data_IF_597491572238
#
_entry.id   IF_597491572238
#
_cell.length_a   1.000
_cell.length_b   1.000
_cell.length_c   1.000
_cell.angle_alpha   90.00
_cell.angle_beta   90.00
_cell.angle_gamma   90.00
#
_symmetry.space_group_name_H-M   'P 1'
#
loop_
_entity.id
_entity.type
_entity.pdbx_description
1 polymer ?
#
# COMPACT_ATOMS: atom_id res chain seq x y z
N UNK A 1 -4.79 -6.34 -60.08
CA UNK A 1 -3.76 -6.88 -60.23
C UNK A 1 -2.69 -5.35 -61.19
N UNK A 2 -1.51 -5.45 -61.11
CA UNK A 2 -0.77 -6.31 -61.47
C UNK A 2 -0.53 -5.96 -63.04
N UNK A 3 0.66 -5.44 -63.72
CA UNK A 3 1.69 -5.80 -63.10
C UNK A 3 2.89 -4.92 -64.17
N UNK A 4 4.33 -4.30 -63.64
CA UNK A 4 5.50 -4.20 -63.91
C UNK A 4 6.10 -3.18 -65.26
N UNK A 5 7.75 -2.96 -65.32
CA UNK A 5 7.99 -2.01 -66.19
C UNK A 5 9.10 -2.94 -66.96
N UNK A 6 10.24 -2.56 -67.85
CA UNK A 6 10.44 -1.39 -68.54
C UNK A 6 10.11 -1.20 -69.72
N UNK A 7 11.35 -1.59 -70.62
CA UNK A 7 13.03 -1.80 -70.57
C UNK A 7 13.79 -0.63 -71.59
N UNK A 8 14.88 -0.24 -70.91
CA UNK A 8 15.56 0.91 -71.57
C UNK A 8 16.16 0.54 -72.57
N UNK A 9 16.31 1.85 -73.36
CA UNK A 9 17.90 1.68 -74.47
C UNK A 9 18.84 2.95 -74.21
N UNK A 10 20.10 3.11 -75.23
CA UNK A 10 21.54 3.34 -74.78
C UNK A 10 21.74 4.21 -75.68
N UNK A 11 22.86 5.42 -75.02
CA UNK A 11 24.53 5.68 -75.93
C UNK A 11 24.27 6.29 -77.24
N UNK A 12 24.90 7.46 -77.40
CA UNK A 12 26.58 6.94 -77.11
C UNK A 12 27.09 8.39 -77.11
N UNK A 13 28.60 8.75 -75.85
CA UNK A 13 30.08 9.37 -76.67
C UNK A 13 30.24 10.74 -77.42
N UNK A 14 30.56 11.67 -76.49
CA UNK A 14 31.78 12.26 -77.29
C UNK A 14 32.28 13.35 -75.86
N UNK A 15 33.58 13.92 -75.84
CA UNK A 15 35.02 12.99 -76.01
C UNK A 15 36.02 13.63 -75.32
N UNK A 16 37.46 13.63 -75.41
CA UNK A 16 38.26 13.98 -74.16
C UNK A 16 39.57 14.73 -74.93
N UNK A 17 39.43 15.88 -74.42
CA UNK A 17 40.72 16.85 -73.96
C UNK A 17 41.25 16.87 -72.68
N UNK A 18 42.84 17.31 -72.26
CA UNK A 18 43.26 17.48 -71.34
C UNK A 18 44.53 18.52 -71.45
N UNK A 19 44.39 19.33 -70.39
CA UNK A 19 45.33 20.25 -69.92
C UNK A 19 45.67 20.51 -68.76
N UNK A 20 46.72 21.47 -67.88
CA UNK A 20 47.12 20.89 -67.07
C UNK A 20 46.89 21.90 -65.77
N UNK A 21 47.14 21.86 -64.30
CA UNK A 21 47.72 22.77 -63.30
C UNK A 21 46.88 23.75 -63.38
N UNK A 22 46.75 23.75 -61.56
CA UNK A 22 46.42 24.76 -60.85
C UNK A 22 46.70 24.17 -60.00
N UNK A 23 47.19 24.14 -58.16
CA UNK A 23 46.80 23.31 -57.26
C UNK A 23 46.19 24.44 -56.30
N UNK A 24 44.83 24.40 -55.81
CA UNK A 24 44.48 24.94 -54.99
C UNK A 24 43.77 23.71 -53.40
N UNK A 25 44.28 24.17 -52.48
CA UNK A 25 44.43 22.55 -51.01
C UNK A 25 43.04 23.56 -50.56
N UNK A 26 41.62 23.01 -51.34
CA UNK A 26 40.04 22.82 -50.39
C UNK A 26 40.34 21.94 -49.26
N UNK A 27 40.31 22.19 -48.25
CA UNK A 27 40.26 21.10 -46.88
C UNK A 27 38.56 20.91 -47.38
N UNK A 28 38.61 19.58 -46.85
CA UNK A 28 37.60 18.65 -46.88
C UNK A 28 36.69 18.77 -45.84
N UNK A 29 35.36 18.77 -46.40
CA UNK A 29 34.29 19.31 -45.19
C UNK A 29 34.15 18.45 -44.43
N UNK A 30 34.47 17.95 -43.23
CA UNK A 30 34.40 17.10 -42.14
C UNK A 30 32.72 16.62 -41.53
N UNK A 31 32.23 15.37 -41.65
CA UNK A 31 31.24 15.36 -41.07
C UNK A 31 30.36 16.00 -40.15
N UNK A 32 29.49 16.19 -40.51
CA UNK A 32 28.40 17.71 -39.44
C UNK A 32 27.97 16.44 -38.63
N UNK A 33 28.63 16.49 -37.56
CA UNK A 33 28.26 15.94 -36.39
C UNK A 33 27.42 16.31 -35.08
N UNK A 34 26.04 16.12 -35.88
CA UNK A 34 25.01 16.55 -34.97
C UNK A 34 25.40 16.20 -33.94
N UNK A 35 25.24 16.81 -32.36
CA UNK A 35 25.24 16.47 -31.31
C UNK A 35 23.97 15.75 -30.80
N UNK A 36 24.00 14.58 -29.94
CA UNK A 36 22.43 14.22 -29.78
C UNK A 36 22.02 14.85 -28.59
N UNK A 37 20.91 15.80 -29.25
CA UNK A 37 20.05 17.01 -28.75
C UNK A 37 19.91 16.53 -27.13
N UNK A 38 19.96 16.93 -26.59
CA UNK A 38 19.89 17.40 -24.95
C UNK A 38 18.68 17.10 -24.60
N UNK A 39 17.86 16.16 -23.89
CA UNK A 39 16.40 16.51 -23.52
C UNK A 39 15.94 17.75 -23.21
N UNK A 40 15.75 19.01 -23.59
CA UNK A 40 15.08 19.94 -22.78
C UNK A 40 14.30 20.04 -21.25
N UNK A 41 14.29 20.94 -20.56
CA UNK A 41 13.46 20.97 -19.23
C UNK A 41 11.99 20.49 -19.57
N UNK A 42 11.47 20.56 -21.06
CA UNK A 42 9.98 20.75 -21.02
C UNK A 42 9.92 19.13 -21.48
N UNK A 43 10.61 18.21 -22.83
CA UNK A 43 10.92 16.90 -22.60
C UNK A 43 10.99 16.15 -21.82
N UNK A 44 11.86 16.18 -20.80
CA UNK A 44 11.84 16.03 -19.58
C UNK A 44 10.67 15.50 -18.93
N UNK A 45 9.91 16.91 -18.61
CA UNK A 45 9.08 17.39 -18.05
C UNK A 45 7.44 16.60 -18.94
N UNK A 46 7.04 16.37 -19.78
CA UNK A 46 6.65 15.45 -20.59
C UNK A 46 6.78 14.23 -20.44
N UNK A 47 8.10 13.73 -20.52
CA UNK A 47 8.25 12.00 -20.17
C UNK A 47 7.96 11.58 -18.42
N UNK A 48 7.99 12.80 -17.89
CA UNK A 48 7.50 11.94 -16.42
C UNK A 48 5.95 12.47 -16.28
N UNK A 49 5.17 13.11 -16.88
CA UNK A 49 3.67 13.23 -17.27
C UNK A 49 3.22 12.17 -18.54
N UNK A 50 4.09 11.48 -18.72
CA UNK A 50 3.63 10.20 -19.36
C UNK A 50 3.82 9.30 -18.95
N UNK A 51 4.74 9.18 -17.93
CA UNK A 51 5.07 7.90 -16.48
C UNK A 51 3.36 7.44 -15.42
N UNK A 52 3.09 9.05 -15.16
CA UNK A 52 1.94 9.37 -13.91
C UNK A 52 0.86 8.63 -14.97
N UNK A 53 0.66 7.65 -14.13
CA UNK A 53 -0.64 7.25 -14.21
C UNK A 53 -2.05 7.49 -13.88
N UNK A 54 -3.18 7.79 -14.05
CA UNK A 54 -4.31 9.06 -14.00
C UNK A 54 -5.30 8.05 -14.18
N UNK A 55 -5.74 7.70 -13.16
CA UNK A 55 -7.25 6.73 -13.06
C UNK A 55 -7.98 7.20 -12.70
N UNK A 56 -9.45 7.35 -13.03
CA UNK A 56 -10.63 8.25 -12.67
C UNK A 56 -11.88 7.74 -12.90
N UNK A 57 -12.84 8.10 -12.57
CA UNK A 57 -14.23 7.27 -12.30
C UNK A 57 -15.17 8.13 -12.87
N UNK A 58 -15.47 7.24 -14.04
CA UNK A 58 -16.22 8.31 -15.19
C UNK A 58 -17.64 8.20 -14.88
N UNK A 59 -17.70 9.37 -15.57
CA UNK A 59 -19.35 10.09 -15.90
C UNK A 59 -20.27 10.70 -17.00
N UNK A 60 -21.04 10.55 -17.63
CA UNK A 60 -20.95 10.98 -18.82
C UNK A 60 -21.38 12.40 -19.06
N UNK A 61 -21.67 12.96 -17.65
CA UNK A 61 -21.39 14.48 -17.68
C UNK A 61 -20.22 15.31 -17.96
N UNK A 62 -18.70 14.36 -18.14
CA UNK A 62 -17.27 15.07 -18.19
C UNK A 62 -17.43 15.25 -19.57
N UNK A 63 -18.10 14.56 -20.86
CA UNK A 63 -17.94 14.63 -22.24
C UNK A 63 -18.84 15.63 -22.45
N UNK A 64 -19.91 16.32 -22.03
CA UNK A 64 -20.75 17.46 -22.36
C UNK A 64 -20.57 18.79 -21.94
N UNK A 65 -19.36 18.77 -20.55
CA UNK A 65 -19.34 20.05 -20.36
C UNK A 65 -17.62 20.35 -20.13
N UNK A 66 -17.52 22.38 -20.35
CA UNK A 66 -16.88 22.75 -19.59
C UNK A 66 -16.99 22.87 -18.20
N UNK A 67 -17.53 21.61 -17.20
CA UNK A 67 -17.31 22.13 -15.97
C UNK A 67 -16.48 23.11 -15.46
N UNK A 68 -16.97 24.57 -14.70
CA UNK A 68 -16.55 25.34 -14.14
C UNK A 68 -16.89 25.03 -12.56
N UNK A 69 -15.79 25.08 -11.56
CA UNK A 69 -16.25 24.84 -10.39
C UNK A 69 -17.22 25.51 -9.11
N UNK A 70 -18.10 24.79 -8.50
CA UNK A 70 -19.16 25.67 -8.31
C UNK A 70 -18.96 25.47 -6.34
N UNK A 71 -19.41 26.51 -5.50
CA UNK A 71 -19.26 26.17 -4.14
C UNK A 71 -18.04 25.87 -3.13
N UNK A 72 -18.19 24.65 -2.59
CA UNK A 72 -16.84 24.68 -2.08
C UNK A 72 -15.64 23.54 -2.85
N UNK A 73 -16.23 23.35 -3.54
CA UNK A 73 -15.00 23.03 -4.95
C UNK A 73 -14.69 24.24 -5.65
N UNK A 74 -15.12 25.16 -5.94
CA UNK A 74 -14.46 26.93 -5.83
C UNK A 74 -13.27 27.01 -4.89
N UNK A 75 -13.70 27.45 -3.67
CA UNK A 75 -13.15 27.22 -2.68
C UNK A 75 -11.50 26.40 -2.49
N UNK A 76 -11.98 24.95 -2.42
CA UNK A 76 -10.84 24.09 -2.28
C UNK A 76 -9.77 24.28 -3.53
N UNK A 77 -10.67 24.31 -4.58
CA UNK A 77 -9.60 24.48 -6.36
C UNK A 77 -8.68 26.28 -5.94
N UNK A 78 -9.23 26.98 -5.35
CA UNK A 78 -8.62 27.94 -5.05
C UNK A 78 -7.63 28.10 -3.72
N UNK A 79 -7.49 27.54 -2.96
CA UNK A 79 -7.28 27.54 -1.57
C UNK A 79 -7.73 28.12 -0.44
N UNK A 80 -8.83 28.66 -0.85
CA UNK A 80 -9.68 29.03 0.29
C UNK A 80 -10.38 28.62 1.31
N UNK A 81 -10.25 27.36 0.70
CA UNK A 81 -11.35 26.59 1.81
C UNK A 81 -11.51 26.79 3.69
N UNK A 82 -12.96 27.01 3.92
CA UNK A 82 -12.86 27.37 5.38
C UNK A 82 -12.28 26.51 6.33
N UNK A 83 -10.99 26.85 6.75
CA UNK A 83 -9.98 26.15 8.24
C UNK A 83 -11.18 26.84 8.93
N UNK A 84 -12.26 25.70 9.48
CA UNK A 84 -12.49 25.96 10.89
C UNK A 84 -12.06 25.11 11.99
N UNK A 85 -12.44 25.78 13.32
CA UNK A 85 -11.34 26.10 14.20
C UNK A 85 -10.71 24.62 15.01
N UNK A 86 -9.78 24.62 15.55
CA UNK A 86 -8.62 23.81 16.24
C UNK A 86 -10.17 22.53 17.26
N UNK A 87 -9.76 21.41 16.76
CA UNK A 87 -10.91 20.49 18.03
C UNK A 87 -9.94 21.09 19.63
N UNK A 88 -10.55 21.13 19.96
CA UNK A 88 -10.15 21.45 21.65
C UNK A 88 -9.81 20.04 21.98
N UNK A 89 -8.59 19.93 22.92
CA UNK A 89 -8.00 18.74 23.69
C UNK A 89 -7.74 17.70 22.71
N UNK A 90 -6.67 17.99 21.11
CA UNK A 90 -6.18 17.37 20.77
C UNK A 90 -5.08 17.62 20.76
N UNK A 91 -3.84 17.12 20.56
CA UNK A 91 -2.58 17.18 20.41
C UNK A 91 -1.98 18.24 19.10
N UNK A 92 -1.74 19.12 19.83
CA UNK A 92 -1.55 20.04 18.38
C UNK A 92 -1.22 19.81 16.92
N UNK A 93 -0.75 18.55 16.50
CA UNK A 93 -0.38 17.49 15.27
C UNK A 93 -1.69 17.38 14.55
N UNK A 94 -2.81 16.48 15.36
CA UNK A 94 -3.93 16.02 15.46
C UNK A 94 -4.82 17.03 15.23
N UNK A 95 -4.84 18.06 16.27
CA UNK A 95 -5.57 19.45 15.63
C UNK A 95 -6.14 20.02 14.46
N UNK A 96 -4.71 19.87 13.97
CA UNK A 96 -4.34 20.69 12.65
C UNK A 96 -5.29 19.74 11.66
N UNK A 97 -4.72 18.24 11.71
CA UNK A 97 -4.94 17.24 10.73
C UNK A 97 -6.92 17.27 10.97
N UNK A 98 -7.40 17.94 12.03
CA UNK A 98 -8.79 17.27 12.12
C UNK A 98 -9.51 18.93 11.68
N UNK A 99 -8.66 20.13 11.79
CA UNK A 99 -9.47 21.37 11.85
C UNK A 99 -10.63 21.07 10.76
N UNK A 100 -10.36 20.95 9.43
CA UNK A 100 -11.56 21.10 8.37
C UNK A 100 -13.06 20.28 9.14
N UNK A 101 -13.86 20.97 8.77
CA UNK A 101 -15.33 20.88 8.49
C UNK A 101 -15.91 19.54 8.05
N UNK A 102 -17.30 18.87 8.51
CA UNK A 102 -17.51 17.79 8.49
C UNK A 102 -18.52 17.97 6.53
N UNK A 103 -18.27 17.01 5.96
CA UNK A 103 -19.30 17.37 4.65
C UNK A 103 -20.37 16.43 4.73
N UNK A 104 -21.65 17.75 4.06
CA UNK A 104 -23.06 17.33 3.96
C UNK A 104 -22.74 16.36 2.47
N UNK A 105 -23.78 15.19 2.15
CA UNK A 105 -23.99 14.45 1.12
C UNK A 105 -23.78 15.04 -0.26
N UNK A 106 -23.81 16.47 -0.20
CA UNK A 106 -24.02 16.73 -1.56
C UNK A 106 -22.61 17.48 -1.79
N UNK A 107 -21.73 18.01 -1.17
CA UNK A 107 -20.56 18.44 -0.77
C UNK A 107 -19.75 17.58 -0.94
N UNK A 108 -19.86 16.26 -0.42
CA UNK A 108 -19.05 14.86 -0.88
C UNK A 108 -19.19 14.59 -1.95
N UNK A 109 -20.36 14.38 -3.01
CA UNK A 109 -20.67 14.34 -4.34
C UNK A 109 -19.86 14.98 -5.13
N UNK A 110 -20.12 16.32 -4.61
CA UNK A 110 -19.32 17.57 -5.72
C UNK A 110 -17.69 17.63 -5.91
N UNK A 111 -17.36 17.40 -4.41
CA UNK A 111 -15.80 16.99 -4.32
C UNK A 111 -15.16 15.88 -5.37
N UNK A 112 -16.04 14.59 -5.21
CA UNK A 112 -15.91 13.64 -5.95
C UNK A 112 -15.80 13.69 -7.28
N UNK A 113 -17.06 14.07 -7.80
CA UNK A 113 -17.46 14.59 -9.37
C UNK A 113 -16.04 15.60 -9.72
N UNK A 114 -15.89 16.12 -9.32
CA UNK A 114 -14.93 17.66 -9.67
C UNK A 114 -13.46 16.61 -9.68
N UNK A 115 -13.20 16.18 -8.42
CA UNK A 115 -12.09 15.44 -8.39
C UNK A 115 -11.34 14.29 -9.69
N UNK A 116 -12.75 14.07 -10.14
CA UNK A 116 -12.73 12.57 -11.22
C UNK A 116 -12.55 13.84 -12.89
N UNK A 117 -13.30 14.65 -12.69
CA UNK A 117 -13.39 15.41 -13.83
C UNK A 117 -11.78 16.18 -13.88
N UNK A 118 -11.37 16.68 -13.22
CA UNK A 118 -9.89 17.13 -13.41
C UNK A 118 -8.70 15.88 -13.35
N UNK A 119 -9.00 15.24 -13.24
CA UNK A 119 -7.94 13.50 -13.54
C UNK A 119 -8.78 12.89 -15.27
N UNK A 120 -10.08 13.12 -15.47
CA UNK A 120 -10.42 13.15 -16.72
C UNK A 120 -10.19 14.11 -17.63
N UNK A 121 -10.04 15.52 -17.58
CA UNK A 121 -9.19 16.14 -18.69
C UNK A 121 -7.85 16.17 -18.41
N UNK A 122 -7.24 16.18 -17.48
CA UNK A 122 -5.57 15.75 -17.49
C UNK A 122 -5.33 14.65 -18.32
N UNK A 123 -5.64 13.37 -18.05
CA UNK A 123 -5.87 12.23 -18.92
C UNK A 123 -6.20 12.24 -20.40
N UNK A 124 -7.51 13.06 -20.78
CA UNK A 124 -7.75 14.00 -22.08
C UNK A 124 -6.74 14.25 -22.56
N UNK A 125 -5.66 15.49 -22.15
CA UNK A 125 -5.32 16.42 -22.79
C UNK A 125 -3.33 15.32 -22.71
N UNK A 126 -3.15 14.05 -21.50
CA UNK A 126 -2.16 13.87 -21.56
C UNK A 126 -1.86 12.37 -23.20
N UNK A 127 -3.53 12.04 -23.32
CA UNK A 127 -3.36 11.29 -24.80
C UNK A 127 -3.17 12.43 -26.14
N UNK A 128 -3.03 13.23 -25.97
CA UNK A 128 -2.83 14.57 -27.11
C UNK A 128 -1.28 14.80 -26.98
N UNK A 129 -0.70 14.34 -25.82
CA UNK A 129 0.71 14.89 -25.97
C UNK A 129 1.67 13.78 -26.62
N UNK A 130 0.89 13.03 -27.96
CA UNK A 130 1.32 11.47 -28.39
C UNK A 130 1.95 11.62 -29.65
N UNK A 131 1.71 12.97 -30.29
CA UNK A 131 2.02 13.12 -31.81
C UNK A 131 2.59 14.42 -32.94
N UNK A 132 2.90 15.52 -31.93
CA UNK A 132 3.80 16.32 -32.00
C UNK A 132 4.23 17.23 -31.34
N UNK A 133 5.02 18.52 -31.50
CA UNK A 133 6.16 19.06 -30.76
C UNK A 133 5.46 19.10 -29.34
N UNK A 134 6.25 18.89 -28.28
CA UNK A 134 5.43 19.44 -26.70
C UNK A 134 5.19 20.99 -26.25
N UNK A 135 3.88 21.02 -26.14
CA UNK A 135 3.33 21.62 -26.06
C UNK A 135 3.53 22.57 -24.91
N UNK A 136 4.05 23.52 -24.25
CA UNK A 136 4.47 24.13 -23.06
C UNK A 136 3.05 24.35 -22.37
N UNK A 137 1.74 24.73 -23.34
CA UNK A 137 0.68 25.14 -22.65
C UNK A 137 -0.14 23.85 -22.04
N UNK A 138 -0.19 23.20 -22.80
CA UNK A 138 -0.87 21.65 -22.53
C UNK A 138 0.07 20.51 -21.50
N UNK A 139 1.41 21.28 -21.23
CA UNK A 139 2.21 20.96 -19.98
C UNK A 139 1.39 21.51 -19.09
N UNK A 140 1.31 22.77 -18.97
CA UNK A 140 1.15 23.51 -17.42
C UNK A 140 -0.35 23.40 -17.36
N UNK A 141 -1.24 23.24 -18.18
CA UNK A 141 -2.53 22.62 -18.23
C UNK A 141 -2.47 21.29 -17.53
N UNK A 142 -1.82 20.14 -17.82
CA UNK A 142 -2.14 18.93 -16.80
C UNK A 142 -1.70 19.04 -15.71
N UNK A 143 -0.71 19.82 -15.75
CA UNK A 143 0.02 20.59 -14.12
C UNK A 143 -1.04 21.10 -13.41
N UNK A 144 -1.89 21.95 -13.83
CA UNK A 144 -3.12 22.84 -13.20
C UNK A 144 -3.95 21.80 -12.56
N UNK A 145 -4.35 20.88 -13.49
CA UNK A 145 -5.39 19.52 -13.13
C UNK A 145 -4.59 18.90 -11.77
N UNK A 146 -3.82 18.61 -12.30
CA UNK A 146 -3.01 17.56 -11.21
C UNK A 146 -2.66 18.56 -9.91
N UNK A 147 -2.59 19.40 -9.87
CA UNK A 147 -2.59 20.60 -8.70
C UNK A 147 -4.44 21.19 -8.02
N UNK A 148 -4.84 20.75 -8.94
CA UNK A 148 -6.61 20.97 -8.37
C UNK A 148 -7.29 19.53 -7.55
N UNK A 149 -6.76 18.30 -8.68
CA UNK A 149 -6.82 17.21 -8.01
C UNK A 149 -6.04 16.87 -6.57
N UNK A 150 -4.72 17.40 -6.30
CA UNK A 150 -3.96 17.46 -5.06
C UNK A 150 -4.74 18.01 -3.71
N UNK A 151 -5.60 19.19 -4.13
CA UNK A 151 -6.14 19.96 -2.71
C UNK A 151 -7.07 19.49 -2.87
N UNK A 152 -8.35 19.21 -3.94
CA UNK A 152 -9.37 18.28 -3.92
C UNK A 152 -9.09 16.94 -2.96
N UNK A 153 -8.17 16.00 -3.12
CA UNK A 153 -8.10 15.09 -2.03
C UNK A 153 -7.36 15.47 -1.13
N UNK A 154 -6.76 16.63 -1.07
CA UNK A 154 -5.94 16.53 0.37
C UNK A 154 -7.46 17.29 1.48
N UNK A 155 -8.25 18.05 1.02
CA UNK A 155 -9.33 18.37 1.85
C UNK A 155 -10.21 17.78 1.99
N UNK A 156 -10.78 16.08 0.93
CA UNK A 156 -11.28 15.14 1.38
C UNK A 156 -10.70 14.21 2.43
N UNK A 157 -9.36 14.31 2.77
CA UNK A 157 -8.38 13.68 3.40
C UNK A 157 -8.96 14.11 4.52
N UNK A 158 -8.55 15.25 4.73
CA UNK A 158 -9.04 16.13 6.34
C UNK A 158 -10.02 16.32 6.56
N UNK A 159 -11.07 16.67 5.77
CA UNK A 159 -12.66 15.83 6.67
C UNK A 159 -12.80 15.00 6.99
N UNK A 160 -12.22 13.83 6.60
CA UNK A 160 -12.67 12.19 6.94
C UNK A 160 -11.57 11.99 8.06
N UNK A 161 -10.19 12.73 8.60
CA UNK A 161 -9.19 12.41 9.26
C UNK A 161 -9.94 11.92 10.74
N UNK A 162 -10.87 12.49 11.46
CA UNK A 162 -11.82 12.66 12.51
C UNK A 162 -12.69 11.10 12.19
N UNK A 163 -12.77 10.35 11.28
CA UNK A 163 -13.33 8.94 10.91
C UNK A 163 -12.31 7.65 11.09
N UNK A 164 -10.79 8.15 10.69
CA UNK A 164 -10.02 7.57 10.65
C UNK A 164 -9.22 7.25 12.68
N UNK A 165 -9.49 8.64 12.94
CA UNK A 165 -8.77 8.68 14.37
C UNK A 165 -9.88 7.83 15.56
N UNK A 166 -11.13 8.00 15.42
CA UNK A 166 -11.97 6.90 16.10
C UNK A 166 -11.97 5.61 15.45
N UNK A 167 -11.67 5.01 14.11
CA UNK A 167 -11.14 3.29 14.22
C UNK A 167 -10.29 3.07 14.68
N UNK A 168 -8.57 3.88 14.66
CA UNK A 168 -7.37 3.50 14.66
C UNK A 168 -7.68 3.21 16.41
N UNK A 169 -8.19 4.34 16.96
CA UNK A 169 -8.48 4.25 18.13
C UNK A 169 -8.83 2.93 19.20
N UNK A 170 -9.42 2.47 18.43
CA UNK A 170 -10.02 0.62 18.44
C UNK A 170 -9.13 -0.15 18.61
N UNK A 171 -7.98 0.42 17.55
CA UNK A 171 -6.89 -1.07 17.60
C UNK A 171 -5.43 -1.17 18.68
N UNK A 172 -5.64 0.23 18.68
CA UNK A 172 -4.30 1.17 20.07
C UNK A 172 -4.63 0.05 21.44
N UNK A 173 -2.97 0.02 21.46
CA UNK A 173 -2.67 -0.75 22.64
C UNK A 173 -1.33 -0.60 22.81
N UNK A 174 -1.20 -1.03 23.86
CA UNK A 174 0.40 -1.32 24.42
C UNK A 174 1.73 -1.77 23.70
N UNK A 175 0.65 -2.52 22.66
CA UNK A 175 2.24 -3.04 21.51
C UNK A 175 1.75 -2.19 20.13
N UNK A 176 0.54 -1.15 19.99
CA UNK A 176 0.34 -1.24 18.62
C UNK A 176 0.38 0.82 19.08
N UNK A 177 1.35 1.39 18.92
CA UNK A 177 1.09 2.89 19.29
C UNK A 177 0.12 3.35 18.07
N UNK A 178 -0.69 4.43 18.49
CA UNK A 178 -1.70 5.06 17.92
C UNK A 178 -1.76 5.71 17.03
N UNK A 179 -0.64 6.64 16.84
CA UNK A 179 0.17 7.68 15.51
C UNK A 179 0.59 7.18 14.56
N UNK A 180 1.17 5.50 14.48
CA UNK A 180 1.30 4.69 13.55
C UNK A 180 0.09 4.03 12.99
N UNK A 181 -0.85 3.65 13.63
CA UNK A 181 -2.06 3.22 13.32
C UNK A 181 -2.94 3.91 12.55
N UNK A 182 -3.12 5.74 13.08
CA UNK A 182 -3.54 6.99 12.54
C UNK A 182 -2.95 6.93 11.07
N UNK A 183 -0.97 6.82 11.07
CA UNK A 183 -0.67 7.16 9.66
C UNK A 183 -0.99 6.10 8.60
N UNK A 184 -1.11 4.74 8.75
CA UNK A 184 -1.22 3.39 7.82
C UNK A 184 -3.13 4.07 7.98
N UNK A 185 -4.00 4.11 8.78
CA UNK A 185 -5.09 4.57 8.41
C UNK A 185 -5.51 5.41 7.65
N UNK A 186 -4.37 6.64 7.02
CA UNK A 186 -4.80 7.67 6.50
C UNK A 186 -3.87 7.22 4.84
N UNK A 187 -2.91 6.47 5.41
CA UNK A 187 -3.08 5.44 3.98
C UNK A 187 -4.42 4.82 3.53
N UNK A 188 -4.72 4.07 4.09
CA UNK A 188 -5.96 3.25 3.61
C UNK A 188 -6.88 4.21 3.33
N UNK A 189 -7.09 5.30 3.81
CA UNK A 189 -8.19 6.69 3.60
C UNK A 189 -7.73 6.99 1.81
N UNK A 190 -6.80 7.09 1.96
CA UNK A 190 -6.12 7.38 0.33
C UNK A 190 -6.24 6.75 -0.45
N UNK A 191 -6.14 5.63 -0.23
CA UNK A 191 -6.59 4.34 -1.17
C UNK A 191 -7.95 4.09 -1.39
N UNK A 192 -8.97 4.70 -0.35
CA UNK A 192 -10.26 4.58 -0.90
C UNK A 192 -10.94 5.45 -1.31
N UNK A 193 -10.21 6.97 -1.06
CA UNK A 193 -10.77 8.03 -1.97
C UNK A 193 -10.41 8.10 -3.64
N UNK A 194 -9.11 7.42 -3.66
CA UNK A 194 -8.85 7.45 -5.04
C UNK A 194 -9.74 6.22 -5.35
N UNK A 195 -10.79 5.38 -5.46
CA UNK A 195 -11.64 3.73 -5.61
C UNK A 195 -12.95 4.58 -5.34
N UNK A 196 -13.53 5.49 -4.44
CA UNK A 196 -15.13 5.62 -4.40
C UNK A 196 -15.75 6.02 -5.61
N UNK A 197 -16.94 5.95 -5.83
CA UNK A 197 -17.81 6.07 -6.77
C UNK A 197 -19.00 6.36 -5.62
N UNK A 198 -19.14 7.82 -6.38
CA UNK A 198 -20.13 8.80 -5.69
C UNK A 198 -21.27 8.60 -6.32
N UNK A 199 -21.03 8.07 -7.49
CA UNK A 199 -22.76 8.13 -8.35
C UNK A 199 -23.46 6.71 -7.46
N UNK A 200 -23.16 5.86 -7.20
CA UNK A 200 -23.67 4.81 -6.37
C UNK A 200 -24.99 5.46 -5.23
N UNK A 201 -24.98 6.84 -5.05
CA UNK A 201 -25.58 7.01 -3.93
C UNK A 201 -24.98 6.90 -1.82
N UNK A 202 -24.73 5.77 -1.93
CA UNK A 202 -23.56 5.53 -0.86
C UNK A 202 -22.94 6.49 -0.06
N UNK A 203 -23.09 6.76 1.03
CA UNK A 203 -22.12 7.54 1.56
C UNK A 203 -20.39 7.30 1.65
N UNK A 204 -19.33 7.85 1.19
CA UNK A 204 -17.99 7.78 1.42
C UNK A 204 -17.46 6.97 2.75
N UNK A 205 -17.80 7.62 4.17
CA UNK A 205 -17.67 7.16 5.16
C UNK A 205 -18.38 5.92 5.30
N UNK A 206 -18.90 5.15 4.87
CA UNK A 206 -19.96 3.64 5.23
C UNK A 206 -18.27 3.13 4.00
N UNK A 207 -18.09 3.54 3.20
CA UNK A 207 -17.07 2.88 2.31
C UNK A 207 -15.78 2.69 3.02
N UNK A 208 -15.19 4.33 3.33
CA UNK A 208 -14.04 4.56 4.42
C UNK A 208 -13.73 3.86 5.25
N UNK A 209 -14.90 3.37 5.97
CA UNK A 209 -14.93 2.68 7.42
C UNK A 209 -14.74 1.22 7.12
N UNK A 210 -14.93 0.68 5.88
CA UNK A 210 -14.48 -0.86 5.86
C UNK A 210 -13.09 -0.88 4.61
N UNK A 211 -12.80 -0.13 4.40
CA UNK A 211 -11.03 0.09 4.13
C UNK A 211 -10.41 0.46 5.31
N UNK A 212 -10.62 0.96 5.93
CA UNK A 212 -9.80 1.26 7.43
C UNK A 212 -9.60 0.65 8.06
N UNK A 213 -11.07 0.11 8.76
CA UNK A 213 -10.54 -1.38 9.55
C UNK A 213 -10.23 -2.67 8.67
N UNK A 214 -10.32 -2.81 7.59
CA UNK A 214 -9.91 -4.19 6.81
C UNK A 214 -8.24 -3.63 6.94
N UNK A 215 -7.61 -2.51 6.49
CA UNK A 215 -6.17 -2.53 6.56
C UNK A 215 -5.42 -2.48 7.79
N UNK A 216 -5.90 -1.80 8.69
CA UNK A 216 -5.48 -1.68 10.35
C UNK A 216 -5.57 -3.25 10.96
N UNK A 217 -6.55 -4.03 10.90
CA UNK A 217 -6.71 -5.65 10.74
C UNK A 217 -5.36 -6.16 10.34
N UNK A 218 -4.91 -5.68 8.96
CA UNK A 218 -4.01 -6.15 8.49
C UNK A 218 -2.36 -6.21 9.02
N UNK A 219 -2.48 -4.63 9.18
CA UNK A 219 -1.13 -4.28 9.77
C UNK A 219 -0.90 -4.93 11.54
N UNK A 220 -2.16 -4.60 12.30
CA UNK A 220 -1.98 -5.32 13.42
C UNK A 220 -1.15 -6.54 12.88
N UNK A 221 -1.92 -7.77 12.44
CA UNK A 221 -1.69 -8.73 12.23
C UNK A 221 -0.10 -9.18 11.86
N UNK A 222 0.15 -8.02 10.83
CA UNK A 222 1.49 -8.03 10.42
C UNK A 222 2.63 -7.43 11.64
N UNK A 223 2.44 -6.85 12.13
CA UNK A 223 3.39 -6.33 12.97
C UNK A 223 3.61 -7.52 14.26
N UNK A 224 2.36 -7.82 14.67
CA UNK A 224 2.64 -8.97 15.84
C UNK A 224 2.84 -10.29 15.18
N UNK A 225 2.74 -10.48 13.76
CA UNK A 225 3.65 -11.94 13.20
C UNK A 225 5.37 -11.27 13.32
N UNK A 226 5.39 -10.06 13.08
CA UNK A 226 6.50 -9.94 12.79
C UNK A 226 7.90 -9.53 14.25
N UNK A 227 7.20 -8.91 15.31
CA UNK A 227 7.73 -9.03 16.39
C UNK A 227 7.90 -10.61 16.99
N UNK A 228 7.09 -11.38 16.71
CA UNK A 228 7.01 -12.39 17.14
C UNK A 228 8.07 -13.22 16.52
N UNK A 229 8.46 -12.81 15.66
CA UNK A 229 10.04 -13.69 14.79
C UNK A 229 11.28 -12.90 15.11
N UNK A 230 11.20 -11.57 15.67
CA UNK A 230 12.26 -10.72 15.64
C UNK A 230 12.42 -10.88 17.04
N UNK A 231 11.41 -10.93 18.07
CA UNK A 231 11.96 -11.66 19.59
C UNK A 231 12.68 -12.66 20.02
N UNK A 232 13.17 -13.85 19.28
CA UNK A 232 13.52 -14.46 19.10
C UNK A 232 15.25 -14.36 19.46
N UNK A 233 15.85 -13.06 20.16
CA UNK A 233 17.27 -13.15 20.40
C UNK A 233 17.59 -11.98 21.51
N UNK A 234 17.17 -11.11 21.02
CA UNK A 234 17.45 -9.47 21.68
C UNK A 234 17.27 -9.09 23.12
N UNK A 235 15.33 -9.91 23.28
CA UNK A 235 14.88 -9.65 24.54
C UNK A 235 15.76 -10.89 25.52
N UNK A 236 15.86 -11.87 24.99
CA UNK A 236 16.65 -13.08 25.56
C UNK A 236 18.10 -12.61 26.33
N UNK A 237 18.53 -11.70 25.88
CA UNK A 237 19.88 -11.12 26.16
C UNK A 237 19.58 -9.59 27.07
N UNK A 238 18.84 -8.64 26.61
CA UNK A 238 18.67 -8.02 27.31
C UNK A 238 18.21 -7.98 29.04
N UNK A 239 17.17 -8.93 28.63
CA UNK A 239 16.93 -9.17 30.37
C UNK A 239 17.45 -9.88 31.38
N UNK A 240 18.31 -10.69 30.88
CA UNK A 240 19.30 -11.45 31.58
C UNK A 240 19.94 -9.76 32.71
N UNK A 241 20.30 -9.23 32.47
CA UNK A 241 21.38 -7.79 32.74
C UNK A 241 20.76 -7.05 33.92
N UNK A 242 19.53 -6.82 34.34
CA UNK A 242 18.82 -5.84 34.61
C UNK A 242 17.53 -5.87 35.47
N UNK A 243 16.87 -7.06 35.86
CA UNK A 243 15.69 -7.23 36.85
C UNK A 243 16.33 -8.41 37.93
N UNK A 244 16.17 -7.82 38.83
CA UNK A 244 15.41 -8.83 39.84
C UNK A 244 13.49 -9.15 39.51
N UNK A 245 13.90 -10.38 39.77
CA UNK A 245 12.50 -10.55 39.59
C UNK A 245 11.43 -10.61 40.69
N UNK A 246 10.71 -9.47 40.82
CA UNK A 246 9.98 -9.21 41.91
C UNK A 246 8.15 -9.70 41.23
N UNK A 247 8.39 -10.83 42.28
CA UNK A 247 6.99 -11.42 43.18
C UNK A 247 5.85 -11.69 41.88
N UNK A 248 6.12 -12.09 40.68
CA UNK A 248 6.09 -13.22 40.05
C UNK A 248 5.70 -14.33 40.80
N UNK A 249 4.62 -15.01 41.02
CA UNK A 249 4.51 -16.52 41.49
C UNK A 249 5.55 -17.46 40.78
N UNK A 250 6.57 -17.63 41.61
CA UNK A 250 7.28 -18.86 40.76
C UNK A 250 6.80 -19.98 41.59
N UNK A 251 5.81 -20.62 40.19
CA UNK A 251 5.67 -22.23 40.71
C UNK A 251 7.07 -22.65 40.86
N UNK A 252 7.35 -23.69 42.29
CA UNK A 252 8.84 -23.73 42.66
C UNK A 252 9.44 -25.23 41.97
N UNK A 253 10.56 -25.19 42.13
CA UNK A 253 11.31 -26.24 41.27
C UNK A 253 10.37 -27.94 41.48
N UNK A 254 9.82 -28.42 42.72
CA UNK A 254 9.35 -29.55 42.44
C UNK A 254 8.10 -29.64 41.98
N UNK A 255 7.33 -28.01 42.45
CA UNK A 255 5.73 -28.13 41.42
C UNK A 255 6.14 -28.02 40.34
N UNK A 256 6.61 -27.86 39.72
CA UNK A 256 7.44 -27.57 38.51
C UNK A 256 7.51 -29.12 37.78
N UNK A 257 8.01 -29.96 38.85
CA UNK A 257 8.44 -30.95 38.02
C UNK A 257 7.20 -31.97 37.94
N UNK A 258 6.42 -31.71 39.20
CA UNK A 258 5.17 -32.46 39.03
C UNK A 258 3.88 -32.03 38.04
N UNK A 259 3.89 -30.37 37.72
CA UNK A 259 3.43 -30.10 36.18
C UNK A 259 3.68 -30.86 35.07
N UNK A 260 5.24 -30.88 35.08
CA UNK A 260 5.33 -31.35 33.95
C UNK A 260 5.51 -32.84 33.31
N UNK A 261 5.41 -33.52 34.56
CA UNK A 261 5.42 -35.52 34.46
C UNK A 261 3.84 -35.16 34.38
N UNK A 262 3.10 -34.69 34.83
CA UNK A 262 1.84 -34.74 34.37
C UNK A 262 1.80 -34.44 33.08
N UNK A 263 2.03 -33.48 32.67
CA UNK A 263 1.68 -32.75 31.34
C UNK A 263 2.31 -34.04 30.26
N UNK A 264 3.89 -34.57 30.15
CA UNK A 264 3.99 -35.76 29.55
C UNK A 264 3.43 -36.99 29.73
N UNK A 265 2.86 -37.18 30.55
CA UNK A 265 1.80 -38.77 30.56
C UNK A 265 0.53 -38.42 30.08
N UNK A 266 0.07 -36.94 30.30
CA UNK A 266 -1.19 -36.83 29.23
C UNK A 266 -0.48 -36.52 27.62
N UNK A 267 0.20 -36.31 27.53
CA UNK A 267 0.95 -36.27 26.32
C UNK A 267 1.15 -37.81 25.23
N UNK A 268 1.51 -38.64 26.23
CA UNK A 268 1.66 -40.05 25.82
C UNK A 268 0.36 -40.81 25.77
N UNK A 269 -0.58 -40.20 26.26
CA UNK A 269 -2.60 -40.75 26.30
C UNK A 269 -2.82 -40.13 24.69
N UNK A 270 -2.21 -39.42 24.00
CA UNK A 270 -2.72 -38.59 23.08
C UNK A 270 -2.21 -39.70 21.62
N UNK A 271 -2.86 -40.25 20.32
CA UNK A 271 -2.80 -40.45 19.22
C UNK A 271 -1.44 -39.99 18.58
N UNK A 272 -0.25 -40.98 18.42
CA UNK A 272 0.99 -40.62 18.25
C UNK A 272 1.05 -39.56 17.01
N UNK A 273 0.10 -39.04 15.95
CA UNK A 273 -0.31 -38.40 14.91
C UNK A 273 -0.60 -36.72 15.76
N UNK A 274 -1.60 -37.26 16.63
CA UNK A 274 -1.86 -35.42 17.74
C UNK A 274 -0.32 -35.16 18.44
N UNK A 275 0.30 -36.32 19.51
CA UNK A 275 1.05 -35.92 20.22
C UNK A 275 2.21 -35.56 19.58
N UNK A 276 2.61 -35.95 18.27
CA UNK A 276 3.72 -35.40 17.01
C UNK A 276 3.60 -33.88 17.21
N UNK A 277 1.95 -33.98 16.56
CA UNK A 277 1.88 -32.13 16.08
C UNK A 277 2.27 -30.90 17.74
N UNK A 278 1.08 -31.80 18.95
CA UNK A 278 1.66 -31.04 19.97
C UNK A 278 3.51 -30.89 20.05
N UNK A 279 4.01 -31.80 20.56
CA UNK A 279 5.05 -31.84 20.42
C UNK A 279 5.75 -30.52 20.08
N UNK A 280 5.56 -30.77 18.73
CA UNK A 280 6.44 -30.10 17.83
C UNK A 280 6.04 -28.49 17.81
N UNK A 281 4.81 -28.20 17.81
CA UNK A 281 3.62 -27.10 18.01
C UNK A 281 4.32 -26.23 18.72
N UNK A 282 4.22 -27.09 20.25
CA UNK A 282 4.38 -25.84 21.39
C UNK A 282 5.75 -25.93 22.20
N UNK A 283 6.58 -27.02 21.52
CA UNK A 283 7.71 -27.16 21.75
C UNK A 283 8.24 -27.85 22.81
N UNK A 284 7.19 -28.71 23.31
CA UNK A 284 7.40 -29.69 24.66
C UNK A 284 8.66 -30.74 24.02
N UNK A 285 9.34 -30.39 24.64
CA UNK A 285 11.49 -31.20 24.31
C UNK A 285 11.82 -30.39 23.75
N UNK A 286 13.54 -31.17 24.26
CA UNK A 286 14.94 -30.68 24.27
C UNK A 286 14.72 -29.58 22.86
N UNK A 287 15.00 -28.52 23.59
CA UNK A 287 14.99 -27.32 22.78
C UNK A 287 14.15 -27.17 21.06
N UNK A 288 13.36 -27.75 20.91
CA UNK A 288 12.44 -27.97 19.87
C UNK A 288 11.85 -27.07 19.54
N UNK A 289 12.40 -25.76 18.08
CA UNK A 289 11.94 -24.82 18.09
C UNK A 289 10.37 -25.10 17.30
N UNK A 290 9.13 -24.41 18.17
CA UNK A 290 8.21 -23.93 17.28
C UNK A 290 7.70 -24.36 16.24
N UNK A 291 6.96 -25.49 15.74
CA UNK A 291 7.22 -25.99 13.91
C UNK A 291 5.25 -25.22 13.23
N UNK A 292 5.11 -24.59 12.35
CA UNK A 292 4.23 -23.97 12.01
C UNK A 292 3.36 -25.00 10.81
N UNK A 293 1.74 -24.97 11.47
CA UNK A 293 1.17 -26.37 10.74
C UNK A 293 1.24 -26.24 9.34
N UNK A 294 2.43 -25.44 8.40
CA UNK A 294 2.03 -25.96 7.40
C UNK A 294 3.90 -26.78 7.11
N UNK A 295 4.57 -26.39 8.01
CA UNK A 295 5.77 -27.37 7.90
C UNK A 295 5.63 -28.82 8.69
N UNK A 296 4.86 -28.81 9.60
CA UNK A 296 4.22 -30.33 9.87
C UNK A 296 3.13 -30.80 9.02
N UNK A 297 2.16 -30.04 8.37
CA UNK A 297 1.63 -30.54 7.38
C UNK A 297 2.61 -31.49 5.95
N UNK A 298 3.55 -30.88 5.82
CA UNK A 298 4.36 -31.45 4.68
C UNK A 298 5.39 -32.22 5.14
N UNK A 299 5.74 -32.09 6.45
CA UNK A 299 6.59 -33.66 7.46
C UNK A 299 5.42 -34.93 7.64
N UNK A 300 4.38 -34.59 7.82
CA UNK A 300 3.11 -35.61 7.74
C UNK A 300 2.72 -35.95 6.49
N UNK A 301 2.74 -35.47 5.60
CA UNK A 301 2.13 -35.79 4.49
C UNK A 301 0.29 -35.21 3.99
N UNK A 302 -0.12 -34.32 4.65
CA UNK A 302 -1.15 -33.96 5.21
C UNK A 302 -1.76 -32.49 4.86
N UNK A 303 -3.00 -31.86 4.25
CA UNK A 303 -2.57 -30.85 4.22
C UNK A 303 -2.81 -29.62 5.68
N UNK A 304 -2.20 -28.55 5.70
CA UNK A 304 -2.56 -27.39 6.36
C UNK A 304 -3.50 -27.39 7.73
N UNK A 305 -5.14 -27.59 7.17
CA UNK A 305 -6.34 -27.49 7.91
C UNK A 305 -6.40 -29.20 8.20
N UNK A 306 -5.80 -30.60 7.74
CA UNK A 306 -5.82 -31.50 8.35
C UNK A 306 -5.21 -31.64 9.68
N UNK A 307 -3.71 -30.84 9.48
CA UNK A 307 -2.82 -30.62 11.08
C UNK A 307 -3.85 -29.84 11.85
N UNK A 308 -4.62 -28.56 10.84
CA UNK A 308 -5.40 -27.59 12.72
C UNK A 308 -6.25 -28.40 13.21
N UNK A 309 -6.91 -29.39 12.18
CA UNK A 309 -8.35 -30.14 13.03
C UNK A 309 -7.75 -31.33 13.60
N UNK A 310 -6.30 -31.84 13.60
CA UNK A 310 -5.96 -32.71 14.51
C UNK A 310 -4.94 -31.99 15.65
N UNK A 311 -4.44 -30.29 15.39
CA UNK A 311 -4.26 -29.78 17.03
C UNK A 311 -5.07 -29.97 17.80
N UNK A 312 -6.78 -29.39 17.10
CA UNK A 312 -7.79 -28.78 18.26
C UNK A 312 -8.12 -30.16 18.66
N UNK A 313 -8.33 -31.16 18.38
CA UNK A 313 -8.85 -32.30 18.63
C UNK A 313 -7.91 -32.62 19.70
N UNK A 314 -7.04 -32.59 20.03
CA UNK A 314 -5.31 -32.94 20.64
C UNK A 314 -5.68 -32.06 21.54
N UNK A 315 -6.08 -30.42 21.62
CA UNK A 315 -5.79 -29.36 22.75
C UNK A 315 -7.74 -29.80 23.19
N UNK A 316 -8.45 -30.28 22.93
CA UNK A 316 -9.78 -30.86 23.62
C UNK A 316 -9.70 -32.23 24.25
N UNK A 317 -8.95 -33.31 23.82
CA UNK A 317 -8.51 -34.42 24.64
C UNK A 317 -7.52 -34.24 25.88
N UNK A 318 -6.94 -32.89 25.71
CA UNK A 318 -5.67 -32.20 27.18
C UNK A 318 -6.59 -31.46 27.99
N UNK A 319 -7.85 -30.70 27.49
CA UNK A 319 -8.78 -29.84 28.37
C UNK A 319 -9.39 -31.19 28.94
N UNK A 320 -9.94 -31.78 28.71
CA UNK A 320 -11.08 -32.76 28.88
C UNK A 320 -10.31 -34.03 29.75
N UNK A 321 -8.83 -34.23 29.90
CA UNK A 321 -7.91 -34.99 31.11
C UNK A 321 -7.43 -34.13 32.08
N UNK A 322 -7.53 -32.43 32.09
CA UNK A 322 -7.05 -31.89 32.69
C UNK A 322 -7.25 -31.93 34.20
N UNK A 323 -8.80 -32.51 34.63
CA UNK A 323 -9.12 -32.19 36.19
C UNK A 323 -8.46 -33.01 36.68
N UNK A 324 -8.67 -34.91 35.64
CA UNK A 324 -7.79 -36.06 36.02
C UNK A 324 -6.06 -35.85 37.07
N UNK A 325 -5.66 -34.95 37.03
CA UNK A 325 -4.23 -34.63 37.01
C UNK A 325 -4.20 -33.46 38.07
N UNK A 326 -5.20 -33.04 38.77
CA UNK A 326 -4.97 -31.78 39.24
C UNK A 326 -4.43 -30.74 39.04
N UNK A 327 -4.60 -30.42 38.03
CA UNK A 327 -3.55 -29.11 37.30
C UNK A 327 -4.29 -27.72 37.64
N UNK A 328 -5.45 -28.07 37.99
CA UNK A 328 -6.96 -26.86 38.64
C UNK A 328 -6.00 -26.01 40.00
N UNK A 329 -5.13 -26.84 40.83
CA UNK A 329 -4.40 -26.31 41.91
C UNK A 329 -2.97 -25.87 41.76
N UNK A 330 -2.70 -26.01 40.79
CA UNK A 330 -1.02 -25.28 40.40
C UNK A 330 -1.19 -24.13 39.40
N UNK A 331 -2.29 -23.64 39.39
CA UNK A 331 -2.71 -22.28 38.21
C UNK A 331 -4.02 -21.74 38.41
N UNK A 332 -3.79 -21.26 40.34
CA UNK A 332 -4.72 -20.60 40.56
C UNK A 332 -3.98 -19.72 41.47
#
# INVERSE_FOLDING_TARGET
MATLNPPVRRAPSATVTKAKSAKAATKPKGPSSKRPNRPTALDRRVEELRRVEIDYIPNDSFCLANDEPTGLAAEVERGDAPAEALAAGLPAHLGRMSATRLLTPEEERDLFRRMNYCKFRAQALRSKLGRTAPSAARVAEIEDCLRRVTRLRNHLIQANTRLVMSIARRFANSSNSFDDLLSHGIVSLMHAIEKFDYDRGYRFSTYATCAVRRDLCRHVMTQRRDSQRFSTGADLLLNDVGAEPGDAQHLSEPEWGVLNSSLVQMIQRLDERERFIVTHRFGLGDGAKRASYNRLGQRMGISKERVRQLANRAMEKLREWAPDYRLEALVS
#
